data_IF_081076782431
#
_entry.id   IF_081076782431
#
_cell.length_a   1.000
_cell.length_b   1.000
_cell.length_c   1.000
_cell.angle_alpha   90.00
_cell.angle_beta   90.00
_cell.angle_gamma   90.00
#
_symmetry.space_group_name_H-M   'P 1'
#
loop_
_entity.id
_entity.type
_entity.pdbx_description
1 polymer ?
#
# COMPACT_ATOMS: atom_id res chain seq x y z
N UNK A 1 8.32 10.24 -19.85
CA UNK A 1 8.33 9.46 -18.87
C UNK A 1 8.79 10.24 -17.72
N UNK A 2 7.48 10.56 -16.77
CA UNK A 2 7.78 11.08 -15.31
C UNK A 2 8.38 10.61 -14.87
N UNK A 3 9.73 10.68 -14.45
CA UNK A 3 10.76 9.74 -13.32
C UNK A 3 9.60 9.71 -11.98
N UNK A 4 10.03 8.84 -10.72
CA UNK A 4 9.37 8.86 -9.23
C UNK A 4 7.73 8.95 -9.21
N UNK A 5 6.92 8.75 -10.10
CA UNK A 5 5.70 7.90 -9.94
C UNK A 5 5.30 6.61 -9.57
N UNK A 6 6.62 6.06 -8.90
CA UNK A 6 5.74 5.07 -7.91
C UNK A 6 7.31 4.47 -7.28
N UNK A 7 6.67 3.78 -6.21
CA UNK A 7 7.67 2.62 -5.18
C UNK A 7 6.95 1.24 -5.20
N UNK A 8 8.11 -0.01 -5.47
CA UNK A 8 7.49 -0.74 -5.41
C UNK A 8 7.89 -1.91 -4.03
N UNK A 9 7.21 -2.36 -3.46
CA UNK A 9 7.59 -3.51 -2.22
C UNK A 9 7.18 -4.79 -2.38
N UNK A 10 8.24 -5.08 -1.90
CA UNK A 10 8.14 -6.90 -2.01
C UNK A 10 8.22 -7.36 -0.45
N UNK A 11 7.61 -8.74 -0.23
CA UNK A 11 7.84 -9.30 0.61
C UNK A 11 9.49 -9.71 1.37
N UNK A 12 10.11 -9.04 3.02
CA UNK A 12 10.97 -9.59 3.01
C UNK A 12 10.70 -10.83 3.62
N UNK A 13 10.31 -10.63 4.59
CA UNK A 13 9.95 -11.93 5.95
C UNK A 13 7.99 -11.43 6.34
N UNK A 14 7.10 -12.72 6.65
CA UNK A 14 6.22 -12.36 6.97
C UNK A 14 5.75 -13.71 6.98
N UNK A 15 3.96 -13.85 7.53
CA UNK A 15 3.24 -14.84 7.02
C UNK A 15 2.28 -15.35 6.32
N UNK A 16 3.38 -14.23 4.60
CA UNK A 16 2.53 -14.30 3.61
C UNK A 16 3.88 -15.19 2.80
N UNK A 17 3.29 -16.06 1.80
CA UNK A 17 4.09 -16.80 0.81
C UNK A 17 4.53 -15.73 -0.18
N UNK A 18 3.72 -14.69 -0.81
CA UNK A 18 3.61 -14.03 -1.56
C UNK A 18 3.23 -12.70 -0.83
N UNK A 19 3.92 -11.31 -0.83
CA UNK A 19 3.25 -10.17 -0.85
C UNK A 19 3.90 -9.12 -1.96
N UNK A 20 3.30 -8.33 -2.32
CA UNK A 20 3.99 -7.12 -3.32
C UNK A 20 3.39 -5.96 -3.41
N UNK A 21 3.29 -4.71 -3.12
CA UNK A 21 2.91 -3.40 -3.23
C UNK A 21 3.64 -2.86 -3.99
N UNK A 22 2.73 -1.77 -4.31
CA UNK A 22 2.99 -0.93 -5.38
C UNK A 22 2.55 0.78 -4.99
N UNK A 23 3.04 1.57 -4.74
CA UNK A 23 2.46 3.25 -4.49
C UNK A 23 2.50 3.81 -5.94
N UNK A 24 1.66 4.37 -6.40
CA UNK A 24 1.66 4.63 -7.70
C UNK A 24 1.27 6.69 -7.18
N UNK A 25 1.76 7.10 -7.68
CA UNK A 25 1.39 8.91 -7.61
C UNK A 25 1.25 9.86 -8.89
N UNK A 26 0.08 10.34 -8.90
CA UNK A 26 -0.26 10.84 -9.68
C UNK A 26 -0.60 12.60 -9.62
N UNK A 27 -0.42 13.51 -10.14
CA UNK A 27 -0.59 14.52 -10.11
C UNK A 27 -1.79 15.01 -10.59
N UNK A 28 -2.70 15.58 -9.37
CA UNK A 28 -3.90 16.05 -9.72
C UNK A 28 -4.46 17.48 -10.31
N UNK A 29 -3.39 17.96 -10.84
CA UNK A 29 -2.86 18.70 -12.13
C UNK A 29 -4.31 20.26 -11.07
N UNK A 30 -4.35 20.35 -9.77
CA UNK A 30 -4.87 20.92 -8.90
C UNK A 30 -4.01 21.86 -8.15
N UNK A 31 -2.58 21.42 -7.98
CA UNK A 31 -2.06 21.89 -7.07
C UNK A 31 -1.54 20.64 -6.12
N UNK A 32 -2.83 19.15 -5.75
CA UNK A 32 -2.56 18.14 -5.37
C UNK A 32 -1.72 16.80 -5.99
N UNK A 33 -2.08 15.78 -5.07
CA UNK A 33 -1.06 14.60 -6.07
C UNK A 33 -2.64 13.58 -5.21
N UNK A 34 -3.10 12.61 -5.77
CA UNK A 34 -3.41 11.28 -5.86
C UNK A 34 -2.28 10.04 -5.67
N UNK A 35 -2.09 9.63 -4.43
CA UNK A 35 -1.61 8.53 -4.07
C UNK A 35 -2.67 7.10 -3.87
N UNK A 36 -2.22 6.15 -4.43
CA UNK A 36 -2.54 4.72 -4.40
C UNK A 36 -1.64 3.78 -4.20
N UNK A 37 -2.76 2.62 -2.99
CA UNK A 37 -1.44 1.81 -2.89
C UNK A 37 -2.10 0.74 -3.42
N UNK A 38 -1.60 -0.09 -4.11
CA UNK A 38 -1.88 -1.58 -4.84
C UNK A 38 -1.14 -2.71 -3.98
N UNK A 39 -1.84 -4.05 -3.45
CA UNK A 39 -1.05 -4.92 -2.85
C UNK A 39 -1.50 -5.99 -3.46
N UNK A 40 -0.51 -6.61 -3.70
CA UNK A 40 -0.97 -8.24 -3.93
C UNK A 40 -0.51 -9.55 -2.70
N UNK A 41 -0.96 -10.40 -2.69
CA UNK A 41 -0.69 -11.58 -1.77
C UNK A 41 -1.11 -12.60 -1.44
N UNK A 42 -0.80 -13.47 -0.97
CA UNK A 42 -0.62 -14.96 -0.87
C UNK A 42 -0.56 -15.20 0.48
N UNK A 43 -1.47 -15.72 1.62
CA UNK A 43 -0.79 -16.30 2.42
C UNK A 43 -0.38 -17.74 2.79
N UNK A 44 0.42 -17.69 3.79
CA UNK A 44 1.55 -19.08 3.80
C UNK A 44 0.16 -20.15 4.06
N UNK A 45 -1.07 -20.02 4.94
CA UNK A 45 -1.55 -21.16 5.62
C UNK A 45 -3.34 -20.77 5.23
N UNK A 46 -4.19 -21.49 5.21
CA UNK A 46 -5.80 -21.36 5.26
C UNK A 46 -6.09 -20.60 6.28
N UNK A 47 -6.10 -20.84 7.10
CA UNK A 47 -6.28 -20.08 8.65
C UNK A 47 -5.71 -18.70 8.68
N UNK A 48 -4.46 -18.68 8.22
CA UNK A 48 -4.22 -16.86 8.61
C UNK A 48 -5.19 -16.19 6.93
N UNK A 49 -5.44 -16.94 6.06
CA UNK A 49 -6.55 -16.18 5.45
C UNK A 49 -7.48 -16.26 5.93
N UNK A 50 -8.45 -16.91 6.71
CA UNK A 50 -9.53 -15.89 7.51
C UNK A 50 -9.69 -15.44 8.17
N UNK A 51 -8.20 -15.29 9.08
CA UNK A 51 -8.25 -14.17 10.22
C UNK A 51 -8.04 -13.23 9.53
N UNK A 52 -7.02 -12.91 8.80
CA UNK A 52 -6.57 -11.67 8.31
C UNK A 52 -7.05 -10.89 7.13
N UNK A 53 -8.49 -11.11 6.01
CA UNK A 53 -9.08 -11.32 4.69
C UNK A 53 -10.08 -10.05 5.36
N UNK A 54 -10.79 -9.86 6.70
CA UNK A 54 -11.27 -9.02 6.87
C UNK A 54 -10.42 -8.03 7.71
N UNK A 55 -9.31 -7.89 8.05
CA UNK A 55 -8.20 -6.83 8.61
C UNK A 55 -7.52 -6.22 7.61
N UNK A 56 -7.53 -7.05 6.83
CA UNK A 56 -6.01 -6.83 5.33
C UNK A 56 -6.26 -5.26 4.97
N UNK A 57 -7.86 -5.23 4.67
CA UNK A 57 -8.20 -3.92 3.99
C UNK A 57 -8.14 -2.89 4.66
N UNK A 58 -8.51 -3.09 6.72
CA UNK A 58 -8.21 -1.29 7.50
C UNK A 58 -6.52 -1.51 7.72
N UNK A 59 -6.22 -2.48 7.13
CA UNK A 59 -4.16 -2.43 7.65
C UNK A 59 -3.94 -1.23 6.15
N UNK A 60 -4.52 -1.81 4.86
CA UNK A 60 -4.27 -1.31 3.75
C UNK A 60 -4.65 0.26 4.19
N UNK A 61 -6.14 0.30 4.31
CA UNK A 61 -6.95 1.30 4.57
C UNK A 61 -5.90 2.69 5.51
N UNK A 62 -4.87 2.33 6.98
CA UNK A 62 -4.43 2.74 7.67
C UNK A 62 -3.34 3.12 7.24
N UNK A 63 -2.61 2.34 5.77
CA UNK A 63 -1.08 2.76 5.47
C UNK A 63 -1.20 3.97 4.42
N UNK A 64 -2.21 4.05 3.26
CA UNK A 64 -2.61 5.54 2.71
C UNK A 64 -2.76 6.40 3.72
N UNK A 65 -3.73 6.46 5.15
CA UNK A 65 -4.02 7.63 6.04
C UNK A 65 -2.62 7.84 6.54
N UNK A 66 -1.63 7.05 6.93
CA UNK A 66 -0.63 7.35 7.86
C UNK A 66 0.19 8.12 6.79
N UNK A 67 0.37 7.78 5.66
CA UNK A 67 1.03 8.40 4.31
C UNK A 67 0.63 9.65 4.27
N UNK A 68 -0.80 10.15 3.65
CA UNK A 68 -1.47 10.72 3.85
C UNK A 68 -1.55 12.14 5.03
N UNK A 69 -1.44 11.45 6.10
CA UNK A 69 -0.98 12.20 7.44
C UNK A 69 0.01 12.93 7.70
N UNK A 70 1.68 12.42 7.13
CA UNK A 70 2.77 12.51 7.30
C UNK A 70 3.00 13.60 6.20
N UNK A 71 2.10 13.42 4.51
CA UNK A 71 2.67 14.95 3.69
C UNK A 71 2.27 15.60 4.08
N UNK A 72 1.05 15.36 4.77
CA UNK A 72 0.47 16.60 5.08
C UNK A 72 1.30 17.55 6.57
N UNK A 73 1.69 17.17 7.43
CA UNK A 73 2.67 17.93 8.45
C UNK A 73 4.28 17.98 7.69
N UNK A 74 4.53 17.90 6.85
CA UNK A 74 5.74 18.59 6.14
C UNK A 74 5.11 19.47 4.83
N UNK A 75 4.38 19.08 4.10
CA UNK A 75 4.05 19.96 2.82
C UNK A 75 2.56 20.57 3.63
#
# INVERSE_FOLDING_TARGET
MQEDTSINMKLIQGPFKRLDGRWEFEDSGDGGSTVSLVMEFEFKNKILKYTLSGAFKKITDSLVDAFISRANNIY
#
